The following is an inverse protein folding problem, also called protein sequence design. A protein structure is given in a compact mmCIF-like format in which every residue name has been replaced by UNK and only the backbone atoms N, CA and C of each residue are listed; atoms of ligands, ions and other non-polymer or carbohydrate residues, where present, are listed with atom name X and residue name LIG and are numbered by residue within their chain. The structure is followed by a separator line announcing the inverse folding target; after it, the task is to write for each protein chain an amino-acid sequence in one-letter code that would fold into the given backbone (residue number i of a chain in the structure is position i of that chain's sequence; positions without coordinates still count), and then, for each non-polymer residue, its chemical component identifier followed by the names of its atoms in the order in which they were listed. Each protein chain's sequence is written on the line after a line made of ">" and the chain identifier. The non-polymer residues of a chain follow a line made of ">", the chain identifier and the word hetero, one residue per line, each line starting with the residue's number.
data_IF_999315870943
#
_entry.id   IF_999315870943
#
_cell.length_a   1.000
_cell.length_b   1.000
_cell.length_c   1.000
_cell.angle_alpha   90.00
_cell.angle_beta   90.00
_cell.angle_gamma   90.00
#
_symmetry.space_group_name_H-M   'P 1'
#
loop_
_entity.id
_entity.type
_entity.pdbx_description
1 polymer ?
#
# COMPACT_ATOMS: atom_id res chain seq x y z
N UNK A 1 -5.91 -6.08 28.10
CA UNK A 1 -6.16 -4.89 27.25
C UNK A 1 -7.88 -4.73 26.58
N UNK A 2 -7.70 -3.22 26.14
CA UNK A 2 -9.16 -3.13 25.89
C UNK A 2 -9.87 -3.99 24.70
N UNK A 3 -9.46 -4.65 24.01
CA UNK A 3 -9.59 -5.13 23.21
C UNK A 3 -9.82 -6.59 23.50
N UNK A 4 -9.30 -6.70 24.51
CA UNK A 4 -9.44 -8.29 24.90
C UNK A 4 -10.85 -8.13 25.76
N UNK A 5 -11.08 -7.37 26.71
CA UNK A 5 -12.74 -6.79 27.28
C UNK A 5 -13.43 -6.63 26.15
N UNK A 6 -13.48 -6.26 25.05
CA UNK A 6 -14.79 -5.86 24.51
C UNK A 6 -14.87 -7.53 23.46
N UNK A 7 -13.62 -8.12 23.05
CA UNK A 7 -13.74 -9.29 22.42
C UNK A 7 -14.38 -10.18 22.92
N UNK A 8 -13.81 -10.30 24.48
CA UNK A 8 -14.88 -11.01 25.52
C UNK A 8 -16.28 -11.30 26.22
N UNK A 9 -16.94 -9.60 25.41
CA UNK A 9 -17.78 -9.23 25.42
C UNK A 9 -19.00 -9.49 24.17
N UNK A 10 -18.68 -9.59 23.39
CA UNK A 10 -19.34 -10.01 22.25
C UNK A 10 -19.22 -11.32 21.27
N UNK A 11 -20.45 -11.41 21.02
CA UNK A 11 -20.45 -12.73 20.08
C UNK A 11 -20.32 -12.28 18.71
N UNK A 12 -19.64 -11.83 18.51
CA UNK A 12 -19.26 -11.56 17.14
C UNK A 12 -18.08 -11.09 16.46
N UNK A 13 -17.73 -11.07 14.96
CA UNK A 13 -15.96 -10.62 14.77
C UNK A 13 -15.59 -9.79 15.62
N UNK A 14 -14.63 -9.12 16.29
CA UNK A 14 -13.78 -7.99 16.58
C UNK A 14 -13.42 -7.58 15.20
N UNK A 15 -12.92 -6.59 14.81
CA UNK A 15 -12.25 -5.46 14.15
C UNK A 15 -11.12 -4.39 14.79
N UNK A 16 -9.49 -4.32 14.84
CA UNK A 16 -9.07 -3.81 15.50
C UNK A 16 -8.43 -3.02 14.15
N UNK A 17 -8.62 -1.85 14.75
CA UNK A 17 -8.25 -0.61 14.12
C UNK A 17 -7.04 -0.11 14.62
N UNK A 18 -6.16 -0.44 13.66
CA UNK A 18 -4.18 0.05 14.61
C UNK A 18 -3.88 1.16 13.43
N UNK A 19 -4.02 2.24 14.06
CA UNK A 19 -4.02 3.79 13.12
C UNK A 19 -2.86 4.44 13.92
N UNK A 20 -1.79 5.09 13.10
CA UNK A 20 -0.58 5.78 13.67
C UNK A 20 -1.28 6.97 14.54
N UNK A 21 -0.42 7.55 15.41
CA UNK A 21 -0.75 8.68 15.81
C UNK A 21 -2.01 8.95 16.82
N UNK A 22 -2.62 7.69 17.06
CA UNK A 22 -4.49 7.66 17.60
C UNK A 22 -3.59 7.77 18.98
N UNK A 23 -4.75 7.41 19.78
CA UNK A 23 -4.62 7.14 21.52
C UNK A 23 -4.65 6.23 21.75
N UNK A 24 -4.49 5.10 21.18
CA UNK A 24 -4.43 3.41 21.47
C UNK A 24 -2.88 3.16 21.28
N UNK A 25 -1.93 2.31 22.09
CA UNK A 25 -0.67 1.58 21.55
C UNK A 25 -1.09 0.66 19.85
N UNK A 26 0.19 0.66 19.30
CA UNK A 26 -0.38 -0.21 18.17
C UNK A 26 0.27 -1.87 18.77
N UNK A 27 -0.35 -2.32 18.43
CA UNK A 27 -0.31 -4.03 18.91
C UNK A 27 0.32 -4.84 17.73
N UNK A 28 0.89 -5.46 17.81
CA UNK A 28 1.08 -6.61 16.98
C UNK A 28 -0.31 -8.00 16.64
N UNK A 29 -0.15 -7.96 15.03
CA UNK A 29 -1.20 -9.03 14.66
C UNK A 29 -1.11 -10.21 15.74
N UNK A 30 -0.11 -10.83 16.33
CA UNK A 30 -0.27 -11.80 17.12
C UNK A 30 -0.96 -11.60 18.58
N UNK A 31 -0.56 -10.24 19.06
CA UNK A 31 -1.19 -9.52 20.41
C UNK A 31 -2.53 -9.58 20.17
N UNK A 32 -2.92 -8.85 19.00
CA UNK A 32 -4.48 -8.70 19.13
C UNK A 32 -5.49 -10.16 18.67
N UNK A 33 -4.43 -10.77 17.99
CA UNK A 33 -4.74 -12.45 17.74
C UNK A 33 -5.38 -13.20 19.31
N UNK A 34 -4.31 -13.06 20.02
CA UNK A 34 -4.12 -13.60 21.22
C UNK A 34 -5.50 -12.65 22.11
N UNK A 35 -5.73 -11.35 21.98
CA UNK A 35 -6.53 -10.75 22.55
C UNK A 35 -8.22 -11.20 21.60
N UNK A 36 -8.45 -11.83 20.93
CA UNK A 36 -9.31 -12.12 20.24
C UNK A 36 -10.35 -11.36 18.65
N UNK A 37 -9.24 -10.56 18.55
CA UNK A 37 -9.53 -9.94 17.18
C UNK A 37 -9.72 -10.62 16.00
N UNK A 38 -10.67 -10.58 15.55
CA UNK A 38 -10.61 -11.50 14.39
C UNK A 38 -10.43 -10.86 12.91
N UNK A 39 -10.30 -9.60 12.98
CA UNK A 39 -9.50 -8.46 11.86
C UNK A 39 -9.04 -7.44 12.06
N UNK A 40 -7.86 -7.01 11.30
CA UNK A 40 -7.32 -5.68 11.40
C UNK A 40 -6.75 -4.99 10.29
N UNK A 41 -6.96 -3.33 10.61
CA UNK A 41 -6.66 -3.02 9.61
C UNK A 41 -5.73 -1.62 9.64
N UNK A 42 -5.25 -0.88 9.03
CA UNK A 42 -4.24 0.03 8.98
C UNK A 42 -4.42 0.94 7.98
N UNK A 43 -5.46 2.31 8.64
CA UNK A 43 -6.19 2.57 7.48
C UNK A 43 -4.94 3.81 7.80
N UNK A 44 -4.83 4.59 6.63
CA UNK A 44 -3.35 5.29 5.80
C UNK A 44 -2.23 4.83 5.86
N UNK A 45 -2.05 3.92 6.74
CA UNK A 45 -0.46 3.43 7.13
C UNK A 45 0.05 3.63 5.93
N UNK A 46 0.04 3.03 4.55
CA UNK A 46 0.49 3.04 3.83
C UNK A 46 0.70 4.24 2.35
N UNK A 47 -0.77 4.67 2.74
CA UNK A 47 -0.54 6.23 2.15
C UNK A 47 0.48 7.22 2.94
N UNK A 48 0.52 7.52 4.31
CA UNK A 48 1.46 8.06 4.98
C UNK A 48 2.93 7.52 4.71
N UNK A 49 3.37 6.33 4.75
CA UNK A 49 4.57 5.77 4.47
C UNK A 49 5.31 6.70 3.30
N UNK A 50 3.92 6.51 2.28
CA UNK A 50 4.36 6.77 0.48
C UNK A 50 4.59 8.62 0.24
N UNK A 51 3.80 9.15 1.14
CA UNK A 51 4.05 10.50 1.17
C UNK A 51 5.02 11.11 2.07
N UNK A 52 5.79 10.07 3.10
CA UNK A 52 6.57 10.92 3.86
C UNK A 52 7.98 10.41 2.73
N UNK A 53 7.89 9.39 1.97
CA UNK A 53 9.07 9.17 1.35
C UNK A 53 8.91 10.22 -0.14
N UNK A 54 8.03 10.39 -0.47
CA UNK A 54 7.65 11.87 -1.22
C UNK A 54 8.62 13.36 -1.41
N UNK A 55 7.71 13.51 -0.16
CA UNK A 55 8.82 14.94 0.74
C UNK A 55 9.96 14.58 0.84
N UNK A 56 10.73 13.61 1.64
CA UNK A 56 11.99 13.67 1.76
C UNK A 56 12.86 13.42 0.47
N UNK A 57 12.03 12.84 -0.80
CA UNK A 57 12.20 12.83 -2.34
C UNK A 57 12.11 13.93 -2.75
N UNK A 58 11.44 15.36 -2.44
CA UNK A 58 11.03 16.35 -2.95
C UNK A 58 12.65 17.08 -2.25
N UNK A 59 12.97 17.18 -1.34
CA UNK A 59 13.75 17.78 -0.29
C UNK A 59 14.92 17.72 -0.91
N UNK A 60 15.65 16.19 -1.15
CA UNK A 60 16.35 15.79 -1.83
C UNK A 60 16.84 16.21 -3.38
N UNK A 61 15.89 16.51 -4.08
CA UNK A 61 16.21 17.28 -5.25
C UNK A 61 15.65 18.96 -5.01
N UNK A 62 15.39 19.24 -4.12
CA UNK A 62 15.42 20.79 -4.08
C UNK A 62 16.69 21.51 -3.60
N UNK A 63 17.47 20.17 -2.80
CA UNK A 63 18.89 21.19 -2.30
C UNK A 63 19.97 20.35 -2.98
N UNK A 64 19.90 19.28 -3.76
CA UNK A 64 21.19 19.05 -4.51
C UNK A 64 20.65 18.95 -5.41
N UNK A 65 19.44 19.03 -5.79
CA UNK A 65 19.38 19.50 -7.79
C UNK A 65 19.41 18.02 -8.56
N UNK A 66 19.12 17.19 -7.69
CA UNK A 66 19.39 15.76 -8.62
C UNK A 66 17.78 14.76 -7.61
N UNK A 67 17.67 13.54 -8.10
CA UNK A 67 17.30 12.54 -7.20
C UNK A 67 18.48 11.73 -7.13
N UNK A 68 19.23 11.50 -7.29
CA UNK A 68 20.56 10.47 -7.56
C UNK A 68 20.49 9.70 -5.43
N UNK A 69 20.89 10.67 -4.56
CA UNK A 69 21.06 10.26 -2.94
C UNK A 69 19.82 9.24 -2.76
N UNK A 70 18.35 9.34 -3.47
CA UNK A 70 17.60 8.51 -3.38
C UNK A 70 17.07 7.70 -3.72
N UNK A 71 17.86 7.19 -5.09
CA UNK A 71 17.56 5.78 -5.67
C UNK A 71 17.77 4.36 -4.83
N UNK A 72 18.56 4.53 -4.17
CA UNK A 72 18.76 2.70 -3.23
C UNK A 72 17.55 3.14 -2.94
N UNK A 73 16.97 3.84 -2.23
CA UNK A 73 15.25 4.00 -1.72
C UNK A 73 13.96 3.64 -2.34
N UNK A 74 14.65 3.69 -3.73
CA UNK A 74 13.20 3.69 -4.69
C UNK A 74 13.02 2.22 -5.45
N UNK A 75 11.44 2.44 -5.77
CA UNK A 75 11.06 0.89 -6.53
C UNK A 75 11.93 0.87 -7.84
N UNK A 76 12.64 -0.35 -8.03
CA UNK A 76 13.23 -0.12 -9.21
C UNK A 76 12.01 -0.47 -9.92
N UNK A 77 12.30 -0.17 -11.61
CA UNK A 77 11.30 -0.19 -13.40
C UNK A 77 10.92 -1.63 -12.90
N UNK A 78 11.76 -2.23 -12.86
CA UNK A 78 11.19 -4.03 -13.10
C UNK A 78 10.39 -4.12 -11.89
N UNK A 79 10.33 -3.78 -10.51
CA UNK A 79 9.19 -4.12 -9.66
C UNK A 79 8.20 -3.35 -9.92
N UNK A 80 8.19 -1.92 -10.72
CA UNK A 80 6.80 -1.08 -10.44
C UNK A 80 6.04 -1.65 -11.64
N UNK A 81 6.73 -2.02 -13.13
CA UNK A 81 5.79 -3.11 -13.86
C UNK A 81 5.72 -4.34 -13.54
N UNK A 82 6.03 -4.93 -12.74
CA UNK A 82 5.21 -6.45 -12.23
C UNK A 82 4.26 -6.03 -11.55
N UNK A 83 4.11 -4.84 -10.09
CA UNK A 83 3.53 -4.55 -9.58
C UNK A 83 1.80 -3.87 -10.25
N UNK A 84 2.16 -3.14 -11.48
CA UNK A 84 0.68 -2.58 -11.91
C UNK A 84 0.65 -3.35 -13.37
N UNK A 85 1.24 -4.42 -13.72
CA UNK A 85 0.85 -5.66 -13.98
C UNK A 85 0.97 -4.84 -15.83
N UNK A 86 2.11 -4.67 -16.19
CA UNK A 86 2.16 -3.29 -17.30
C UNK A 86 2.28 -4.35 -18.38
N UNK A 87 2.98 -5.24 -18.30
CA UNK A 87 2.99 -5.80 -19.73
C UNK A 87 1.70 -6.71 -19.81
N UNK A 88 0.87 -7.04 -19.48
CA UNK A 88 -0.08 -7.44 -19.18
C UNK A 88 -1.13 -6.53 -20.00
N UNK A 89 -0.91 -5.22 -19.10
CA UNK A 89 -1.70 -4.40 -20.41
C UNK A 89 -1.43 -3.83 -21.50
N UNK A 90 -0.20 -3.77 -21.71
CA UNK A 90 0.50 -3.75 -23.28
C UNK A 90 0.07 -4.91 -24.21
N UNK A 91 -0.03 -5.92 -23.84
CA UNK A 91 -0.62 -7.25 -24.32
C UNK A 91 -2.29 -7.17 -24.71
N UNK A 92 -2.58 -6.34 -23.76
CA UNK A 92 -4.24 -6.81 -23.76
C UNK A 92 -4.52 -5.28 -24.87
N UNK A 93 -3.73 -4.20 -24.40
CA UNK A 93 -3.46 -2.85 -25.54
C UNK A 93 -3.17 -3.76 -26.80
N UNK A 94 -2.55 -4.27 -27.44
CA UNK A 94 -2.05 -4.36 -28.57
C UNK A 94 -3.15 -5.45 -28.98
N UNK A 95 -3.61 -6.64 -28.39
CA UNK A 95 -4.70 -7.28 -29.21
C UNK A 95 -6.29 -6.82 -29.49
N UNK A 96 -6.56 -5.57 -28.50
CA UNK A 96 -7.62 -4.63 -28.78
C UNK A 96 -7.61 -4.01 -30.35
N UNK A 97 -6.56 -3.36 -30.31
CA UNK A 97 -6.02 -2.40 -31.59
C UNK A 97 -5.60 -3.42 -32.81
N UNK A 98 -5.18 -5.15 -32.74
CA UNK A 98 -4.76 -5.68 -33.55
C UNK A 98 -6.40 -6.10 -34.74
N UNK A 99 -7.24 -4.94 -34.91
CA UNK A 99 -8.25 -5.57 -35.84
C UNK A 99 -8.29 -5.30 -36.80
N UNK A 100 -8.40 -5.98 -37.54
CA UNK A 100 -8.78 -5.62 -39.02
C UNK A 100 -10.06 -4.81 -39.79
N UNK A 101 -9.96 -3.71 -40.05
CA UNK A 101 -11.94 -2.97 -40.52
C UNK A 101 -11.95 -3.92 -41.88
N UNK A 102 -12.94 -4.35 -42.30
CA UNK A 102 -13.61 -4.93 -42.90
C UNK A 102 -13.72 -4.17 -44.37
N UNK A 103 -13.20 -3.99 -45.20
CA UNK A 103 -13.04 -2.96 -46.30
C UNK A 103 -12.38 -1.86 -46.23
N UNK A 104 -11.17 -1.69 -45.18
CA UNK A 104 -10.05 -1.15 -44.96
C UNK A 104 -9.21 -0.94 -46.28
N UNK A 105 -9.24 -0.06 -47.61
CA UNK A 105 -7.61 -0.26 -48.52
C UNK A 105 -6.38 0.22 -48.07
#
# INVERSE_FOLDING_TARGET
>A
SEFEAVAAALDVPVLANMTEFGKSELFTVQQLQDAGVSMVIYPVSAQRAAMGAVERLLDTIRQDGTQQAAVPQMQTRARLYETVDYDGYNQFDSQVFAFDVPGGK
#
